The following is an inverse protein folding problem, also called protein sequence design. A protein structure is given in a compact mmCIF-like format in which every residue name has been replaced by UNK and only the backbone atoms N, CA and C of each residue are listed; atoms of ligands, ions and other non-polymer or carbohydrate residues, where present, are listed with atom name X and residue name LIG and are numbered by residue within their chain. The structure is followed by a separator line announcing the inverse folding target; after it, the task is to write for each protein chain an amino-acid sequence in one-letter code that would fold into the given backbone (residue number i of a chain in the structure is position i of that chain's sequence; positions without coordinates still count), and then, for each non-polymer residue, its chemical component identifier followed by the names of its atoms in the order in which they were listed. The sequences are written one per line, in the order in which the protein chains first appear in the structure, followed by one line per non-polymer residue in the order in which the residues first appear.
data_IF_070371440471
#
_entry.id   IF_070371440471
#
_cell.length_a   1.000
_cell.length_b   1.000
_cell.length_c   1.000
_cell.angle_alpha   90.00
_cell.angle_beta   90.00
_cell.angle_gamma   90.00
#
_symmetry.space_group_name_H-M   'P 1'
#
loop_
_entity.id
_entity.type
_entity.pdbx_description
1 polymer ?
#
# COMPACT_ATOMS: atom_id res chain seq x y z
N UNK A 1 6.76 17.49 -19.52
CA UNK A 1 7.19 16.82 -18.15
C UNK A 1 7.94 18.26 -17.31
N UNK A 2 7.53 18.66 -16.13
CA UNK A 2 8.62 19.86 -15.81
C UNK A 2 9.89 18.97 -15.10
N UNK A 3 11.14 20.27 -15.53
CA UNK A 3 12.47 19.81 -14.53
C UNK A 3 12.02 19.53 -13.11
N UNK A 4 11.95 20.20 -12.27
CA UNK A 4 11.41 19.81 -10.79
C UNK A 4 11.02 18.23 -10.68
N UNK A 5 10.00 17.77 -11.71
CA UNK A 5 9.24 16.87 -11.62
C UNK A 5 10.41 15.48 -11.82
N UNK A 6 11.18 15.59 -13.05
CA UNK A 6 11.97 15.04 -13.25
C UNK A 6 13.14 14.40 -12.71
N UNK A 7 13.68 15.71 -11.90
CA UNK A 7 14.74 15.22 -10.58
C UNK A 7 13.95 14.35 -9.47
N UNK A 8 12.70 15.10 -9.17
CA UNK A 8 12.14 14.00 -8.24
C UNK A 8 12.32 12.16 -8.72
N UNK A 9 11.40 12.31 -9.56
CA UNK A 9 11.43 10.72 -10.41
C UNK A 9 13.11 10.65 -9.91
N UNK A 10 14.60 10.65 -11.27
CA UNK A 10 15.67 10.90 -10.92
C UNK A 10 16.35 9.95 -10.00
N UNK A 11 16.03 11.09 -8.97
CA UNK A 11 16.45 10.89 -7.08
C UNK A 11 15.34 9.27 -6.43
N UNK A 12 14.36 8.93 -6.72
CA UNK A 12 13.41 8.61 -5.99
C UNK A 12 13.57 6.94 -6.58
N UNK A 13 14.19 6.20 -6.06
CA UNK A 13 14.56 4.70 -6.25
C UNK A 13 13.54 4.32 -5.20
N UNK A 14 13.13 4.20 -4.02
CA UNK A 14 12.41 3.56 -2.60
C UNK A 14 11.31 4.74 -2.60
N UNK A 15 10.45 3.72 -3.24
CA UNK A 15 8.58 4.34 -3.37
C UNK A 15 7.43 3.54 -2.61
N UNK A 16 7.24 4.25 -1.62
CA UNK A 16 6.14 3.96 -0.82
C UNK A 16 4.70 3.52 -1.85
N UNK A 17 4.25 2.32 -1.70
CA UNK A 17 2.59 2.34 -2.55
C UNK A 17 1.47 3.10 -2.33
N UNK A 18 0.71 3.49 -2.82
CA UNK A 18 -0.74 3.33 -2.65
C UNK A 18 -1.47 2.44 -1.92
N UNK A 19 -2.17 2.60 -0.73
CA UNK A 19 -2.71 1.50 0.16
C UNK A 19 -3.81 1.75 1.25
N UNK A 20 -4.90 1.68 0.75
CA UNK A 20 -6.26 2.04 1.43
C UNK A 20 -6.04 1.50 2.83
N UNK A 21 -6.24 2.73 3.61
CA UNK A 21 -5.97 2.81 5.34
C UNK A 21 -4.44 2.62 5.72
N UNK A 22 -3.53 2.17 5.02
CA UNK A 22 -2.64 2.23 5.06
C UNK A 22 -1.04 2.74 4.87
N UNK A 23 -1.47 3.88 4.20
CA UNK A 23 -0.42 4.75 3.39
C UNK A 23 -0.61 6.26 3.83
N UNK A 24 -2.08 6.51 4.74
CA UNK A 24 -2.08 7.78 5.11
C UNK A 24 -0.74 8.56 5.82
N UNK A 25 -0.78 10.08 6.36
CA UNK A 25 -0.02 10.70 6.72
C UNK A 25 1.28 10.26 7.81
N UNK A 26 0.54 9.69 8.73
CA UNK A 26 1.73 8.92 10.01
C UNK A 26 2.23 8.05 9.41
N UNK A 27 1.84 7.03 8.12
CA UNK A 27 2.18 6.16 7.99
C UNK A 27 3.74 6.57 6.70
N UNK A 28 3.32 7.59 5.64
CA UNK A 28 4.74 8.08 4.88
C UNK A 28 5.34 8.93 5.79
N UNK A 29 5.42 9.71 6.90
CA UNK A 29 6.36 9.98 7.47
C UNK A 29 7.37 8.74 8.00
N UNK A 30 6.86 8.02 8.53
CA UNK A 30 7.59 6.81 9.11
C UNK A 30 8.41 6.19 8.08
N UNK A 31 7.69 5.88 7.16
CA UNK A 31 8.37 5.17 5.75
C UNK A 31 9.27 6.08 5.32
N UNK A 32 9.32 7.19 5.10
CA UNK A 32 10.54 8.42 4.55
C UNK A 32 11.36 8.69 6.08
N UNK A 33 11.49 8.08 6.89
CA UNK A 33 11.96 8.08 8.25
C UNK A 33 12.96 6.56 7.80
N UNK A 34 12.36 5.85 7.76
CA UNK A 34 12.80 4.74 7.07
C UNK A 34 13.55 4.55 5.62
N UNK A 35 13.64 5.54 5.04
CA UNK A 35 14.46 5.11 3.61
C UNK A 35 13.18 5.98 2.29
N UNK A 36 11.84 5.84 2.23
CA UNK A 36 11.56 6.23 1.05
C UNK A 36 11.68 7.92 0.92
N UNK A 37 11.61 7.73 -0.38
CA UNK A 37 12.17 8.71 -0.87
C UNK A 37 10.65 9.56 -1.88
N UNK A 38 9.58 8.54 -1.84
CA UNK A 38 8.83 9.00 -2.62
C UNK A 38 7.66 8.38 -2.56
N UNK A 39 6.77 9.02 -2.03
CA UNK A 39 5.09 7.95 -1.12
C UNK A 39 4.15 8.41 -2.17
N UNK A 40 3.05 7.55 -1.93
CA UNK A 40 1.61 7.69 -2.53
C UNK A 40 1.00 7.95 -1.35
N UNK A 41 -0.60 8.84 -1.35
CA UNK A 41 -1.66 8.63 -0.65
C UNK A 41 -2.19 7.42 -0.70
N UNK A 42 -3.01 7.20 0.46
CA UNK A 42 -4.24 6.00 0.24
C UNK A 42 -4.92 6.40 -1.40
N UNK A 43 -5.57 5.52 -1.81
CA UNK A 43 -6.28 5.69 -3.34
C UNK A 43 -7.55 6.30 -2.75
N UNK A 44 -7.72 7.80 -3.23
CA UNK A 44 -9.15 8.23 -3.35
C UNK A 44 -9.81 8.61 -4.46
N UNK A 45 -11.50 8.01 -3.83
CA UNK A 45 -12.38 7.83 -4.59
C UNK A 45 -12.61 9.62 -4.91
N UNK A 46 -12.75 9.28 -6.68
CA UNK A 46 -12.59 11.06 -7.07
C UNK A 46 -14.37 11.14 -7.37
N UNK A 47 -15.06 10.78 -7.29
CA UNK A 47 -16.65 10.56 -7.19
C UNK A 47 -17.17 11.19 -5.61
N UNK A 48 -16.57 9.98 -4.49
CA UNK A 48 -17.23 10.51 -3.28
C UNK A 48 -16.24 12.22 -2.98
N UNK A 49 -15.14 12.22 -3.39
CA UNK A 49 -14.64 13.29 -3.05
C UNK A 49 -15.37 14.79 -3.94
N UNK A 50 -15.25 14.35 -4.70
CA UNK A 50 -16.19 15.54 -5.34
C UNK A 50 -17.26 15.90 -5.59
N UNK A 51 -18.29 15.38 -4.26
CA UNK A 51 -19.18 15.65 -4.23
C UNK A 51 -19.23 16.55 -2.56
N UNK A 52 -19.63 17.69 -3.15
CA UNK A 52 -20.10 18.98 -1.45
C UNK A 52 -20.68 18.53 -0.43
N UNK A 53 -21.01 17.25 -0.57
CA UNK A 53 -21.93 16.77 0.77
C UNK A 53 -20.93 16.19 1.51
N UNK A 54 -20.11 15.66 0.76
CA UNK A 54 -19.05 14.79 1.86
C UNK A 54 -18.11 15.32 2.49
N UNK A 55 -18.01 16.33 3.49
CA UNK A 55 -16.88 17.12 3.85
C UNK A 55 -16.30 16.35 4.72
N UNK A 56 -16.60 15.48 5.81
CA UNK A 56 -15.99 14.64 6.50
C UNK A 56 -15.32 13.30 5.71
N UNK A 57 -15.13 12.85 4.49
CA UNK A 57 -15.08 11.78 3.14
C UNK A 57 -13.50 12.79 3.46
N UNK A 58 -13.60 13.84 2.87
CA UNK A 58 -12.50 14.97 2.74
C UNK A 58 -11.57 15.06 3.70
N UNK A 59 -12.06 15.41 4.73
CA UNK A 59 -10.75 16.10 6.06
C UNK A 59 -10.63 14.19 6.34
N UNK A 60 -11.12 13.32 6.40
CA UNK A 60 -10.36 11.81 6.61
C UNK A 60 -9.57 11.42 5.62
N UNK A 61 -9.61 11.37 4.25
CA UNK A 61 -9.07 10.82 3.24
C UNK A 61 -7.67 11.00 2.98
N UNK A 62 -7.68 12.36 2.75
CA UNK A 62 -6.77 13.22 2.59
C UNK A 62 -6.02 14.28 4.03
N UNK A 63 -4.33 14.05 4.12
CA UNK A 63 -4.09 14.91 4.74
C UNK A 63 -2.42 14.65 5.05
N UNK A 64 -1.73 16.06 5.16
CA UNK A 64 -0.27 15.95 4.34
C UNK A 64 0.15 17.38 5.05
N UNK A 65 1.13 17.65 5.20
CA UNK A 65 2.48 18.46 5.66
C UNK A 65 3.30 18.81 5.04
N UNK A 66 4.62 20.00 5.35
CA UNK A 66 5.71 20.20 4.43
C UNK A 66 6.80 19.24 4.60
N UNK A 67 6.67 18.24 5.47
CA UNK A 67 7.68 17.23 5.28
C UNK A 67 7.49 15.80 4.62
N UNK A 68 5.84 16.23 3.66
CA UNK A 68 5.19 14.87 3.10
C UNK A 68 5.23 15.17 1.70
N UNK A 69 6.55 15.66 1.54
CA UNK A 69 7.08 15.43 -0.22
C UNK A 69 8.46 14.95 -0.59
N UNK A 70 8.53 14.36 -1.92
CA UNK A 70 7.95 14.43 -2.84
C UNK A 70 6.61 13.46 -2.57
N UNK A 71 5.20 14.02 -2.98
CA UNK A 71 4.09 13.41 -3.27
C UNK A 71 3.43 13.20 -4.34
N UNK A 72 2.59 11.78 -4.31
CA UNK A 72 1.34 11.30 -5.55
C UNK A 72 0.27 11.15 -4.88
N UNK A 73 -0.59 11.92 -5.36
CA UNK A 73 -2.02 11.96 -5.19
C UNK A 73 -2.57 11.20 -5.97
N UNK A 74 -3.18 9.71 -5.23
CA UNK A 74 -3.64 8.79 -6.27
C UNK A 74 -5.15 8.63 -6.17
N UNK A 75 -6.06 8.58 -7.55
CA UNK A 75 -7.46 9.03 -7.55
C UNK A 75 -7.76 7.43 -8.04
N UNK A 76 -9.37 6.96 -7.64
CA UNK A 76 -9.82 6.09 -8.71
C UNK A 76 -11.28 6.54 -8.77
N UNK A 77 -12.32 6.22 -10.64
CA UNK A 77 -12.99 6.75 -10.97
C UNK A 77 -13.14 5.91 -12.54
N UNK A 78 -14.56 6.54 -12.84
CA UNK A 78 -14.67 6.14 -14.33
C UNK A 78 -15.53 7.54 -14.76
N UNK A 79 -15.43 8.71 -14.33
CA UNK A 79 -15.78 9.74 -14.94
C UNK A 79 -14.47 10.75 -14.69
N UNK A 80 -14.29 11.44 -16.17
CA UNK A 80 -13.14 12.16 -16.63
C UNK A 80 -13.53 13.68 -15.25
N UNK A 81 -14.24 14.21 -15.87
CA UNK A 81 -14.83 15.37 -15.00
C UNK A 81 -14.86 15.51 -13.26
N UNK A 82 -15.31 14.36 -12.94
CA UNK A 82 -15.00 14.07 -11.37
C UNK A 82 -13.81 14.13 -11.06
N UNK A 83 -12.95 13.12 -11.81
CA UNK A 83 -11.50 13.07 -11.60
C UNK A 83 -10.69 14.39 -12.00
N UNK A 84 -11.21 14.99 -12.74
CA UNK A 84 -10.75 16.28 -12.78
C UNK A 84 -10.65 17.05 -11.83
N UNK A 85 -12.08 17.28 -11.32
CA UNK A 85 -12.36 17.98 -9.81
C UNK A 85 -12.14 18.13 -8.81
N UNK A 86 -11.68 16.29 -8.70
CA UNK A 86 -11.01 15.87 -7.20
C UNK A 86 -9.22 16.69 -7.23
N UNK A 87 -8.70 16.31 -8.53
CA UNK A 87 -7.45 16.56 -8.74
C UNK A 87 -7.59 18.25 -8.79
N UNK A 88 -7.92 18.87 -9.31
CA UNK A 88 -7.72 20.22 -8.89
C UNK A 88 -7.70 20.96 -7.58
N UNK A 89 -8.82 20.30 -7.14
CA UNK A 89 -8.83 20.45 -5.78
C UNK A 89 -7.41 20.47 -4.71
N UNK A 90 -6.79 19.55 -5.08
CA UNK A 90 -5.64 18.85 -4.65
C UNK A 90 -4.19 18.92 -5.22
N UNK A 91 -4.47 19.76 -6.43
CA UNK A 91 -3.16 20.32 -7.00
C UNK A 91 -1.69 20.51 -6.48
N UNK A 92 -2.68 21.45 -5.42
CA UNK A 92 -1.08 22.39 -4.91
C UNK A 92 -0.43 21.81 -3.80
N UNK A 93 -0.97 20.24 -3.39
CA UNK A 93 -0.67 19.75 -2.64
C UNK A 93 0.18 18.48 -2.85
N UNK A 94 0.47 18.15 -4.20
CA UNK A 94 1.13 17.29 -4.34
C UNK A 94 2.19 17.65 -5.42
N UNK A 95 3.10 16.63 -5.67
CA UNK A 95 3.70 16.56 -7.20
C UNK A 95 4.14 16.17 -8.14
N UNK A 96 2.54 15.05 -8.30
CA UNK A 96 1.64 14.82 -9.28
C UNK A 96 0.80 14.11 -8.85
N UNK A 97 -0.21 13.61 -9.67
CA UNK A 97 -1.71 12.97 -10.26
C UNK A 97 -1.66 11.53 -10.11
N UNK A 98 -1.80 10.67 -9.65
CA UNK A 98 -1.87 9.33 -10.26
C UNK A 98 -3.36 8.76 -10.48
N UNK A 99 -3.46 7.80 -11.56
CA UNK A 99 -5.19 7.16 -11.61
C UNK A 99 -4.67 6.06 -11.44
N UNK A 100 -5.49 5.34 -10.56
CA UNK A 100 -5.78 3.87 -10.13
C UNK A 100 -6.11 2.99 -11.27
N UNK A 101 -5.20 2.27 -12.13
CA UNK A 101 -5.92 1.19 -13.39
C UNK A 101 -5.24 -0.20 -12.87
N UNK A 102 -5.02 -0.63 -10.92
CA UNK A 102 -4.88 -1.49 -10.83
C UNK A 102 -5.51 -2.49 -9.69
N UNK A 103 -6.12 -1.81 -8.60
CA UNK A 103 -6.80 -2.06 -8.15
C UNK A 103 -7.93 -3.44 -8.63
N UNK A 104 -7.86 -4.84 -8.00
CA UNK A 104 -8.25 -5.92 -8.31
C UNK A 104 -9.74 -6.04 -7.13
N UNK A 105 -10.08 -5.45 -6.43
CA UNK A 105 -10.81 -5.82 -5.31
C UNK A 105 -12.36 -5.44 -5.50
N UNK A 106 -12.90 -6.73 -4.74
CA UNK A 106 -14.48 -6.53 -4.92
C UNK A 106 -14.92 -5.10 -5.37
N UNK A 107 -14.69 -3.93 -4.47
CA UNK A 107 -15.15 -2.37 -4.22
C UNK A 107 -14.68 -1.91 -5.49
N UNK A 108 -13.93 -1.91 -6.26
CA UNK A 108 -13.42 -1.84 -7.46
C UNK A 108 -14.12 -2.22 -8.33
N UNK A 109 -14.55 -3.51 -8.39
CA UNK A 109 -15.79 -4.31 -9.26
C UNK A 109 -16.91 -3.55 -9.69
N UNK A 110 -17.27 -3.28 -8.38
CA UNK A 110 -19.04 -2.75 -7.79
C UNK A 110 -19.26 -0.80 -8.38
N UNK A 111 -18.11 -0.06 -8.15
CA UNK A 111 -17.47 1.12 -8.47
C UNK A 111 -16.94 1.39 -10.10
N UNK A 112 -16.95 0.12 -10.85
CA UNK A 112 -16.27 0.28 -11.71
C UNK A 112 -15.17 1.01 -11.95
N UNK A 113 -14.37 0.97 -11.04
CA UNK A 113 -13.00 1.57 -11.50
C UNK A 113 -11.46 0.54 -11.53
N UNK A 114 -10.51 1.38 -11.56
CA UNK A 114 -9.22 -0.02 -10.74
C UNK A 114 -8.80 -0.92 -11.96
N UNK A 115 -8.81 -2.08 -11.57
CA UNK A 115 -8.32 -3.08 -12.83
C UNK A 115 -9.42 -3.49 -13.56
N UNK A 116 -10.39 -3.11 -13.54
CA UNK A 116 -11.92 -3.18 -14.24
C UNK A 116 -12.23 -2.02 -15.38
N UNK A 117 -11.25 -0.95 -15.47
CA UNK A 117 -10.94 -0.27 -16.84
C UNK A 117 -10.11 -0.73 -17.76
N UNK A 118 -9.29 -1.68 -17.25
CA UNK A 118 -8.55 -1.96 -17.95
C UNK A 118 -8.45 -2.11 -20.06
N UNK A 119 -9.90 -2.83 -19.91
CA UNK A 119 -10.18 -3.51 -20.87
C UNK A 119 -11.02 -1.96 -21.85
N UNK A 120 -10.85 -1.04 -21.22
CA UNK A 120 -11.90 -0.22 -22.27
C UNK A 120 -11.06 1.50 -22.45
N UNK A 121 -9.86 1.52 -23.00
CA UNK A 121 -8.97 2.00 -23.88
C UNK A 121 -9.07 3.45 -23.69
N UNK A 122 -10.45 3.72 -24.52
CA UNK A 122 -10.90 4.96 -25.03
C UNK A 122 -11.45 5.73 -23.68
N UNK A 123 -12.05 4.93 -22.67
CA UNK A 123 -12.53 6.08 -21.32
C UNK A 123 -10.94 6.27 -20.61
N UNK A 124 -9.85 5.42 -20.53
CA UNK A 124 -9.14 5.61 -19.81
C UNK A 124 -8.04 6.36 -20.66
N UNK A 125 -7.78 6.83 -22.03
CA UNK A 125 -7.54 7.64 -22.49
C UNK A 125 -7.85 9.06 -22.52
N UNK A 126 -9.06 9.56 -22.39
CA UNK A 126 -9.96 10.06 -21.98
C UNK A 126 -9.64 11.10 -20.88
N UNK A 127 -9.63 10.15 -20.22
CA UNK A 127 -9.35 10.43 -18.73
C UNK A 127 -8.06 11.30 -18.33
N UNK A 128 -7.03 10.37 -18.63
CA UNK A 128 -5.56 10.76 -18.51
C UNK A 128 -5.41 11.97 -19.51
N UNK A 129 -5.51 12.21 -20.60
CA UNK A 129 -5.58 13.45 -22.05
C UNK A 129 -6.35 14.33 -21.07
N UNK A 130 -7.64 14.31 -20.27
CA UNK A 130 -7.99 15.34 -19.86
C UNK A 130 -7.44 16.05 -18.77
N UNK A 131 -6.64 15.05 -18.04
CA UNK A 131 -5.96 15.07 -16.68
C UNK A 131 -4.82 16.20 -17.24
N UNK A 132 -4.20 15.45 -18.07
CA UNK A 132 -2.92 15.92 -18.52
C UNK A 132 -2.79 17.66 -19.01
N UNK A 133 -4.29 17.81 -19.79
CA UNK A 133 -4.32 19.47 -20.15
C UNK A 133 -4.95 20.19 -19.42
N UNK A 134 -5.37 19.85 -18.13
CA UNK A 134 -6.09 20.74 -17.29
C UNK A 134 -5.36 20.73 -15.89
N UNK A 135 -4.14 20.02 -15.50
CA UNK A 135 -3.53 20.03 -13.94
C UNK A 135 -2.44 20.81 -14.65
N UNK A 136 -1.51 21.48 -13.44
CA UNK A 136 -0.39 22.06 -13.76
C UNK A 136 0.87 21.43 -13.65
N UNK A 137 0.16 20.00 -12.24
CA UNK A 137 0.86 18.76 -12.05
C UNK A 137 1.34 18.01 -13.16
N UNK A 138 2.45 16.83 -13.17
CA UNK A 138 2.13 15.48 -14.52
C UNK A 138 1.07 14.14 -13.91
N UNK A 139 0.63 13.55 -14.65
CA UNK A 139 0.13 12.66 -14.59
C UNK A 139 1.01 11.48 -14.71
N UNK A 140 0.42 10.51 -13.64
CA UNK A 140 1.12 9.80 -13.54
C UNK A 140 -0.41 8.29 -13.72
N UNK A 141 -0.04 6.57 -13.96
CA UNK A 141 -0.62 5.89 -13.99
C UNK A 141 -0.29 4.38 -12.85
N UNK A 142 -0.77 4.04 -12.26
CA UNK A 142 -0.66 2.76 -11.85
C UNK A 142 -1.28 1.46 -12.27
N UNK A 143 -0.76 0.54 -13.07
CA UNK A 143 -1.43 -0.57 -13.55
C UNK A 143 -1.34 -2.31 -13.09
N UNK A 144 -2.49 -3.16 -13.64
CA UNK A 144 -1.95 -4.65 -13.38
C UNK A 144 -1.65 -5.08 -14.96
N UNK A 145 -0.98 -5.84 -15.39
CA UNK A 145 -0.51 -6.78 -16.59
C UNK A 145 -1.44 -7.69 -17.31
N UNK A 146 -1.42 -7.70 -18.72
CA UNK A 146 -2.64 -8.43 -19.03
C UNK A 146 -2.24 -10.08 -19.42
N UNK A 147 -2.52 -10.87 -19.18
CA UNK A 147 -1.94 -12.77 -19.59
C UNK A 147 -1.05 -12.41 -20.47
N UNK A 148 -1.52 -11.74 -21.83
CA UNK A 148 -1.07 -11.47 -22.73
C UNK A 148 0.27 -10.11 -23.41
N UNK A 149 1.29 -10.59 -23.26
CA UNK A 149 2.72 -9.34 -23.53
C UNK A 149 2.72 -8.25 -24.37
N UNK A 150 2.19 -8.93 -25.15
CA UNK A 150 1.92 -7.75 -26.33
C UNK A 150 0.97 -6.50 -26.22
N UNK A 151 -0.53 -7.36 -25.67
CA UNK A 151 -1.80 -6.70 -25.02
C UNK A 151 -0.80 -5.46 -24.00
N UNK A 152 -0.43 -6.21 -22.98
CA UNK A 152 0.26 -5.12 -21.90
C UNK A 152 1.33 -4.13 -21.99
N UNK A 153 2.46 -4.66 -23.60
CA UNK A 153 3.11 -3.22 -24.04
C UNK A 153 2.25 -2.22 -25.03
N UNK A 154 1.15 -2.70 -25.76
CA UNK A 154 0.56 -1.77 -26.23
C UNK A 154 -0.69 -1.09 -25.23
N UNK A 155 -0.75 -1.42 -24.32
CA UNK A 155 -1.68 -0.81 -23.00
C UNK A 155 -0.78 0.20 -22.71
N UNK A 156 0.63 -0.04 -22.35
CA UNK A 156 1.43 1.11 -21.88
C UNK A 156 1.83 2.27 -22.71
N UNK A 157 1.77 1.56 -23.92
CA UNK A 157 2.35 2.71 -25.37
C UNK A 157 0.91 3.63 -25.07
N UNK A 158 -0.01 3.18 -24.73
CA UNK A 158 -1.63 3.79 -24.91
C UNK A 158 -1.70 5.35 -24.29
N UNK A 159 -1.14 4.06 -22.80
CA UNK A 159 -0.96 5.07 -21.47
C UNK A 159 -0.08 6.66 -21.83
N UNK A 160 1.38 6.27 -22.18
CA UNK A 160 2.67 7.26 -22.65
C UNK A 160 1.72 8.18 -23.53
N UNK A 161 0.76 7.69 -24.89
CA UNK A 161 0.60 8.70 -25.74
C UNK A 161 -0.47 9.30 -25.18
N UNK A 162 -1.21 8.73 -23.85
CA UNK A 162 -2.67 9.92 -23.75
C UNK A 162 -1.56 11.39 -22.33
N UNK A 163 -0.51 11.01 -22.30
CA UNK A 163 0.18 12.10 -21.73
C UNK A 163 0.55 11.67 -20.01
N UNK A 164 0.51 10.25 -19.84
CA UNK A 164 0.98 9.93 -18.42
C UNK A 164 2.50 10.16 -18.73
N UNK A 165 3.23 10.56 -17.52
CA UNK A 165 4.29 11.20 -17.08
C UNK A 165 5.43 10.22 -16.19
N UNK A 166 4.59 9.40 -16.08
CA UNK A 166 5.54 7.48 -15.21
C UNK A 166 4.57 6.75 -14.43
N UNK A 167 5.02 5.63 -15.22
CA UNK A 167 3.94 4.31 -15.53
C UNK A 167 4.11 3.44 -13.96
N UNK A 168 3.41 3.14 -13.02
CA UNK A 168 3.84 2.11 -11.93
C UNK A 168 3.12 0.77 -12.57
N UNK A 169 3.97 0.12 -12.70
CA UNK A 169 3.44 -1.37 -13.27
C UNK A 169 3.64 -2.06 -11.95
N UNK A 170 2.44 -2.74 -11.29
CA UNK A 170 2.21 -4.20 -11.08
C UNK A 170 2.11 -5.49 -12.02
N UNK A 171 3.23 -6.28 -11.44
CA UNK A 171 3.36 -7.45 -12.30
C UNK A 171 2.58 -8.46 -12.49
N UNK A 172 1.46 -8.34 -11.86
CA UNK A 172 0.46 -9.84 -11.72
C UNK A 172 -0.92 -8.70 -12.30
N UNK A 173 -1.77 -9.97 -12.88
CA UNK A 173 -2.79 -9.44 -13.56
C UNK A 173 -4.15 -9.32 -12.59
N UNK A 174 -5.26 -8.58 -12.98
CA UNK A 174 -6.08 -8.74 -12.07
C UNK A 174 -7.07 -9.68 -11.05
N UNK A 175 -6.82 -10.83 -12.27
CA UNK A 175 -6.88 -12.35 -11.47
C UNK A 175 -6.03 -13.26 -10.53
N UNK A 176 -4.95 -12.50 -10.61
CA UNK A 176 -3.97 -12.57 -9.14
C UNK A 176 -4.27 -11.55 -8.16
N UNK A 177 -4.82 -12.36 -7.58
CA UNK A 177 -5.49 -11.50 -6.39
C UNK A 177 -5.62 -12.00 -5.33
N UNK A 178 -5.57 -11.78 -4.02
CA UNK A 178 -5.57 -12.67 -2.93
C UNK A 178 -5.33 -13.81 -3.03
N UNK A 179 -5.79 -14.53 -2.59
CA UNK A 179 -5.63 -16.63 -2.98
C UNK A 179 -4.61 -16.86 -3.56
N UNK A 180 -5.42 -16.36 -5.06
CA UNK A 180 -4.59 -16.23 -6.14
C UNK A 180 -3.18 -15.38 -6.86
N UNK A 181 -2.39 -14.57 -5.76
CA UNK A 181 -1.63 -13.55 -6.06
C UNK A 181 -0.59 -13.57 -6.64
N UNK A 182 0.23 -15.23 -6.46
CA UNK A 182 0.98 -15.81 -7.01
C UNK A 182 2.74 -14.56 -7.21
N UNK A 183 3.44 -14.80 -7.65
CA UNK A 183 4.67 -14.16 -8.06
C UNK A 183 4.09 -12.99 -9.34
N UNK A 184 5.34 -11.76 -8.81
CA UNK A 184 4.99 -10.73 -9.96
C UNK A 184 5.83 -11.14 -11.04
N UNK A 185 5.62 -10.87 -12.14
CA UNK A 185 6.40 -10.97 -13.24
C UNK A 185 7.12 -10.07 -13.78
N UNK A 186 8.42 -10.03 -13.31
CA UNK A 186 9.40 -9.28 -13.66
C UNK A 186 9.83 -8.80 -15.12
N UNK A 187 10.09 -10.00 -16.13
CA UNK A 187 10.62 -10.00 -17.43
C UNK A 187 8.98 -9.22 -18.55
N UNK A 188 7.64 -9.19 -17.62
CA UNK A 188 6.78 -8.51 -18.46
C UNK A 188 6.93 -6.74 -18.28
N UNK A 189 7.54 -6.56 -16.79
CA UNK A 189 7.53 -4.90 -16.67
C UNK A 189 8.93 -4.92 -17.50
N UNK A 190 9.81 -5.67 -17.23
CA UNK A 190 11.02 -5.03 -18.48
C UNK A 190 10.98 -5.01 -19.61
N UNK A 191 10.10 -5.93 -20.07
CA UNK A 191 9.22 -5.74 -21.17
C UNK A 191 8.59 -4.23 -21.80
N UNK A 192 7.84 -3.68 -20.89
CA UNK A 192 7.66 -2.73 -20.57
C UNK A 192 8.52 -1.57 -20.92
N UNK A 193 9.56 -1.70 -20.06
CA UNK A 193 10.05 -0.56 -19.90
C UNK A 193 11.37 0.04 -20.86
N UNK A 194 11.04 -1.14 -21.94
CA UNK A 194 11.89 -1.30 -23.14
C UNK A 194 11.04 -0.26 -23.91
N UNK A 195 10.01 -0.76 -24.03
CA UNK A 195 9.31 -0.14 -25.00
C UNK A 195 8.46 1.03 -25.09
N UNK A 196 8.72 1.79 -23.20
CA UNK A 196 8.22 2.98 -23.43
C UNK A 196 9.27 4.30 -23.21
N UNK A 197 9.23 5.78 -23.93
CA UNK A 197 10.20 6.59 -23.07
C UNK A 197 9.44 7.10 -21.99
N UNK A 198 8.96 6.70 -21.47
CA UNK A 198 8.48 7.68 -19.95
C UNK A 198 9.18 6.67 -19.15
N UNK A 199 9.85 7.20 -17.62
CA UNK A 199 10.01 6.90 -16.00
C UNK A 199 9.03 5.11 -16.02
N UNK A 200 9.46 4.36 -15.50
CA UNK A 200 8.41 3.15 -15.04
C UNK A 200 8.86 2.83 -13.83
N UNK A 201 8.29 2.80 -12.71
CA UNK A 201 8.52 2.15 -11.47
C UNK A 201 7.52 1.09 -11.34
N UNK A 202 8.50 -0.50 -10.84
CA UNK A 202 8.04 -1.81 -10.58
C UNK A 202 7.53 -1.73 -9.42
N UNK A 203 6.28 -2.93 -9.53
CA UNK A 203 5.25 -3.07 -8.07
C UNK A 203 5.51 -4.56 -8.44
N UNK A 204 5.44 -5.31 -6.97
CA UNK A 204 5.17 -6.58 -6.61
C UNK A 204 6.49 -7.23 -6.01
N UNK A 205 6.43 -8.18 -5.15
CA UNK A 205 7.03 -8.98 -5.08
C UNK A 205 8.75 -8.68 -4.76
N UNK A 206 8.44 -7.69 -3.88
CA UNK A 206 9.56 -6.98 -3.19
C UNK A 206 9.42 -6.84 -1.91
N UNK A 207 9.85 -7.67 -0.83
CA UNK A 207 9.87 -8.16 0.32
C UNK A 207 10.58 -7.87 1.00
N UNK A 208 12.18 -7.88 0.66
CA UNK A 208 14.07 -7.51 1.24
C UNK A 208 14.33 -6.28 0.79
N UNK A 209 15.34 -5.75 1.09
CA UNK A 209 16.13 -4.87 0.68
C UNK A 209 16.91 -5.11 -0.52
N UNK A 210 16.96 -6.04 -0.23
CA UNK A 210 18.03 -6.97 -2.10
C UNK A 210 16.88 -7.02 -3.13
N UNK A 211 16.12 -7.12 -2.71
CA UNK A 211 15.10 -7.11 -4.10
C UNK A 211 14.58 -6.17 -4.65
N UNK A 212 15.16 -4.82 -4.32
CA UNK A 212 14.99 -3.88 -4.83
C UNK A 212 16.36 -3.79 -5.95
N UNK A 213 17.18 -4.07 -5.46
CA UNK A 213 18.70 -3.98 -6.49
C UNK A 213 18.71 -5.11 -7.50
N UNK A 214 18.02 -6.45 -6.91
CA UNK A 214 17.63 -7.50 -7.76
C UNK A 214 16.65 -6.98 -9.00
N UNK A 215 15.79 -6.65 -8.57
CA UNK A 215 14.70 -5.90 -9.32
C UNK A 215 15.10 -4.69 -10.25
N UNK A 216 15.84 -3.65 -9.98
CA UNK A 216 16.56 -2.93 -11.09
C UNK A 216 17.04 -3.15 -11.81
N UNK A 217 18.45 -4.23 -11.52
CA UNK A 217 19.37 -4.94 -12.51
C UNK A 217 18.73 -5.90 -13.65
N UNK A 218 17.45 -6.33 -13.39
CA UNK A 218 16.67 -7.05 -14.08
C UNK A 218 15.82 -6.42 -14.91
N UNK A 219 15.13 -5.53 -14.59
CA UNK A 219 14.51 -4.53 -15.61
C UNK A 219 14.37 -3.68 -16.20
N UNK A 220 15.75 -2.67 -15.33
CA UNK A 220 16.05 -1.40 -16.45
C UNK A 220 14.87 -0.41 -16.03
N UNK A 221 14.16 -0.59 -14.61
CA UNK A 221 13.05 0.57 -14.25
C UNK A 221 13.85 1.44 -13.48
N UNK A 222 13.23 2.88 -13.30
CA UNK A 222 13.51 3.92 -12.90
C UNK A 222 13.78 3.36 -11.22
N UNK A 223 13.02 3.01 -10.90
CA UNK A 223 12.47 2.78 -9.27
C UNK A 223 11.47 1.77 -8.93
N UNK A 224 11.75 1.22 -7.70
CA UNK A 224 10.83 0.17 -7.14
C UNK A 224 9.56 0.62 -6.07
N UNK A 225 8.53 -0.24 -6.06
CA UNK A 225 7.88 0.55 -5.26
C UNK A 225 7.19 -0.98 -4.56
N UNK A 226 7.32 -0.86 -2.75
CA UNK A 226 6.92 -1.54 -2.22
C UNK A 226 5.02 -1.53 -1.18
N UNK A 227 4.78 -2.15 -1.44
CA UNK A 227 3.51 -2.37 -0.85
C UNK A 227 3.52 -3.06 0.92
N UNK A 228 2.91 -4.42 0.49
CA UNK A 228 3.17 -5.28 1.60
C UNK A 228 4.10 -5.27 2.33
N UNK A 229 4.90 -5.43 1.65
CA UNK A 229 7.21 -5.76 2.35
C UNK A 229 6.86 -4.29 2.89
N UNK A 230 6.67 -3.43 2.85
CA UNK A 230 6.90 -2.29 4.26
C UNK A 230 5.84 -2.11 5.15
N UNK A 231 4.72 -2.16 4.64
CA UNK A 231 3.75 -2.63 5.94
C UNK A 231 4.12 -3.51 7.74
N UNK A 232 5.15 -4.57 6.67
CA UNK A 232 5.76 -5.18 7.44
C UNK A 232 7.24 -5.14 8.06
N UNK A 233 7.42 -4.99 7.21
CA UNK A 233 9.21 -3.84 7.59
C UNK A 233 9.41 -2.66 6.91
N UNK A 234 8.94 -1.49 7.57
CA UNK A 234 9.40 -0.17 7.09
C UNK A 234 11.04 0.11 6.73
N UNK A 235 12.15 -0.60 7.60
CA UNK A 235 13.45 -0.62 7.60
C UNK A 235 13.59 -1.00 5.90
N UNK A 236 12.39 -1.64 5.17
CA UNK A 236 12.60 -2.47 3.72
C UNK A 236 13.40 -1.28 2.52
N UNK A 237 13.54 -0.28 2.82
CA UNK A 237 14.54 0.44 2.13
C UNK A 237 15.87 1.00 2.30
N UNK A 238 15.88 0.31 4.16
CA UNK A 238 17.37 0.34 4.14
C UNK A 238 18.50 -0.86 4.33
N UNK A 239 19.85 -0.67 3.91
CA UNK A 239 20.36 -1.92 4.01
C UNK A 239 20.44 -2.52 5.62
N UNK A 240 20.29 -3.63 5.42
CA UNK A 240 20.21 -4.89 6.92
C UNK A 240 19.75 -4.00 7.42
N UNK A 241 18.59 -4.02 7.55
CA UNK A 241 17.21 -3.07 8.35
C UNK A 241 16.74 -4.17 8.80
N UNK A 242 16.40 -4.68 9.78
CA UNK A 242 15.20 -4.92 10.61
C UNK A 242 15.67 -4.47 11.86
N UNK A 243 14.10 -3.25 12.05
CA UNK A 243 14.23 -3.03 12.95
C UNK A 243 13.40 -3.49 14.49
N UNK A 244 13.86 -3.08 15.32
CA UNK A 244 12.66 -3.99 16.83
C UNK A 244 11.24 -3.45 16.37
N UNK A 245 10.40 -4.31 16.70
CA UNK A 245 9.35 -4.23 16.42
C UNK A 245 8.23 -3.08 17.95
N UNK A 246 8.68 -2.83 18.99
CA UNK A 246 8.43 -2.02 19.80
C UNK A 246 8.99 -0.50 19.30
N UNK A 247 10.06 -0.46 18.84
CA UNK A 247 10.85 1.01 19.02
C UNK A 247 9.98 1.79 17.10
N UNK A 248 9.77 0.77 16.58
CA UNK A 248 8.84 1.46 15.53
C UNK A 248 7.13 1.62 15.64
N UNK A 249 6.68 0.64 16.76
CA UNK A 249 5.60 0.71 17.23
C UNK A 249 5.60 2.35 18.00
N UNK A 250 6.48 2.59 18.49
CA UNK A 250 6.31 3.93 19.07
C UNK A 250 6.68 4.73 18.31
N UNK A 251 7.57 4.98 17.51
CA UNK A 251 7.54 5.86 16.50
C UNK A 251 6.33 6.26 15.53
N UNK A 252 5.93 5.60 15.29
CA UNK A 252 4.36 5.46 14.73
C UNK A 252 3.15 6.04 15.44
N UNK A 253 3.04 5.32 16.65
CA UNK A 253 1.88 6.53 17.83
C UNK A 253 2.84 7.66 17.86
N UNK A 254 3.75 8.08 18.30
CA UNK A 254 4.78 9.63 18.27
C UNK A 254 3.64 10.14 17.23
N UNK A 255 3.80 10.06 15.67
CA UNK A 255 3.50 10.79 14.88
C UNK A 255 2.30 10.21 14.79
N UNK A 256 1.43 9.75 15.09
CA UNK A 256 -0.42 9.52 15.12
C UNK A 256 -0.90 10.63 16.35
N UNK A 257 0.04 10.81 16.84
CA UNK A 257 -0.21 12.02 17.82
C UNK A 257 -0.19 13.53 17.22
N UNK A 258 0.30 13.99 16.42
CA UNK A 258 0.68 15.22 15.84
C UNK A 258 -0.13 15.29 14.31
N UNK A 259 -0.52 13.73 14.27
CA UNK A 259 -1.29 13.35 12.59
C UNK A 259 -2.59 13.13 12.54
N UNK A 260 -3.87 13.80 12.39
CA UNK A 260 -5.21 13.06 11.85
C UNK A 260 -4.82 11.81 11.86
N UNK A 261 -5.00 10.75 12.52
CA UNK A 261 -5.10 9.40 11.95
C UNK A 261 -6.40 8.22 12.76
N UNK A 262 -6.84 8.21 11.70
CA UNK A 262 -7.75 6.69 12.25
C UNK A 262 -7.31 5.67 12.96
N UNK A 263 -8.34 5.41 13.90
CA UNK A 263 -7.85 4.57 14.89
C UNK A 263 -8.29 2.90 14.16
N UNK A 264 -8.43 2.81 12.88
CA UNK A 264 -8.76 1.81 11.90
C UNK A 264 -7.12 1.70 11.63
N UNK A 265 -6.48 2.84 11.12
CA UNK A 265 -5.22 2.33 10.38
C UNK A 265 -4.27 2.32 11.49
N UNK A 266 -4.73 2.77 13.05
CA UNK A 266 -3.39 2.38 13.99
C UNK A 266 -3.37 0.62 13.87
N UNK A 267 -4.48 0.38 14.32
CA UNK A 267 -4.91 -0.96 14.65
C UNK A 267 -4.39 -1.31 13.38
N UNK A 268 -4.34 -1.81 12.11
CA UNK A 268 -4.29 -2.15 11.03
C UNK A 268 -2.42 -2.43 11.29
N UNK A 269 -2.34 -1.02 11.14
CA UNK A 269 -0.64 -1.29 11.61
C UNK A 269 0.06 -1.92 12.33
N UNK A 270 -0.39 -1.86 13.62
CA UNK A 270 -0.03 -2.85 14.61
C UNK A 270 0.08 -4.26 14.35
N UNK A 271 -1.30 -4.71 13.75
CA UNK A 271 -1.82 -6.04 13.40
C UNK A 271 -0.15 -6.26 12.44
N UNK A 272 0.15 -5.38 11.24
CA UNK A 272 1.08 -5.68 10.23
C UNK A 272 2.53 -6.11 11.15
N UNK A 273 2.79 -4.84 11.50
CA UNK A 273 4.33 -4.92 12.57
C UNK A 273 4.15 -6.37 13.62
N UNK A 274 3.21 -6.85 14.32
CA UNK A 274 3.51 -7.18 15.16
C UNK A 274 3.17 -8.96 14.77
N UNK A 275 3.04 -8.91 13.59
CA UNK A 275 2.63 -9.81 12.78
C UNK A 275 3.40 -11.43 13.11
N UNK A 276 4.97 -10.93 12.84
CA UNK A 276 5.70 -12.55 13.48
C UNK A 276 5.48 -13.02 14.90
N UNK A 277 5.05 -11.90 15.57
CA UNK A 277 4.69 -12.23 17.05
C UNK A 277 3.75 -12.84 17.48
N UNK A 278 2.44 -11.97 16.88
CA UNK A 278 0.72 -11.96 17.68
C UNK A 278 0.22 -13.57 18.01
N UNK A 279 0.80 -14.37 16.49
CA UNK A 279 0.68 -15.76 16.89
C UNK A 279 1.09 -16.59 18.45
N UNK A 280 2.06 -16.02 19.08
CA UNK A 280 2.76 -16.82 20.37
C UNK A 280 1.93 -15.55 21.11
N UNK A 281 1.11 -14.77 21.24
CA UNK A 281 0.93 -13.76 22.59
C UNK A 281 -0.66 -13.70 21.82
N UNK A 282 -1.43 -14.73 21.92
CA UNK A 282 -3.17 -14.85 21.77
C UNK A 282 -3.96 -13.84 22.57
N UNK A 283 -3.72 -13.71 24.40
CA UNK A 283 -4.24 -12.68 24.87
C UNK A 283 -4.04 -11.86 24.38
N UNK A 284 -2.33 -11.11 24.28
CA UNK A 284 -2.82 -9.62 23.79
C UNK A 284 -3.30 -9.30 22.09
N UNK A 285 -2.88 -10.46 21.65
CA UNK A 285 -3.21 -10.52 20.64
C UNK A 285 -4.85 -9.81 20.25
N UNK A 286 -5.74 -10.72 21.06
CA UNK A 286 -7.29 -10.73 21.45
C UNK A 286 -7.87 -9.20 22.01
N UNK A 287 -6.57 -8.70 23.25
CA UNK A 287 -6.94 -7.26 23.22
C UNK A 287 -6.55 -6.32 22.48
N UNK A 288 -5.74 -6.85 21.46
CA UNK A 288 -5.45 -5.26 19.83
C UNK A 288 -6.79 -5.61 19.34
N UNK A 289 -7.23 -6.92 19.59
CA UNK A 289 -8.56 -6.56 18.18
C UNK A 289 -9.81 -5.49 18.73
N UNK A 290 -9.61 -6.03 20.26
CA UNK A 290 -10.84 -5.21 20.90
C UNK A 290 -10.79 -4.05 21.39
N UNK A 291 -9.33 -3.15 20.85
CA UNK A 291 -8.52 -1.94 21.59
C UNK A 291 -9.44 -1.01 20.57
N UNK A 292 -9.80 -0.01 20.96
CA UNK A 292 -10.71 0.94 20.15
C UNK A 292 -9.65 2.62 19.94
N UNK A 293 -8.92 2.91 21.62
CA UNK A 293 -8.36 4.05 21.28
C UNK A 293 -7.02 4.24 22.00
N UNK A 294 -6.36 3.39 23.32
CA UNK A 294 -5.31 3.03 23.79
C UNK A 294 -4.41 2.28 23.60
N UNK A 295 -3.85 2.63 22.34
CA UNK A 295 -3.14 1.87 21.66
C UNK A 295 -1.46 2.07 22.41
N UNK A 296 -1.66 2.74 22.92
CA UNK A 296 -0.11 3.17 24.02
C UNK A 296 0.25 2.35 24.52
N UNK A 297 -1.37 1.84 25.61
CA UNK A 297 -0.76 0.70 26.53
C UNK A 297 -0.91 -0.87 26.26
N UNK A 298 -1.31 -1.07 25.16
CA UNK A 298 -1.41 -2.66 24.46
C UNK A 298 -0.11 -2.28 23.79
N UNK A 299 0.49 -1.41 23.02
CA UNK A 299 2.36 -1.34 22.51
C UNK A 299 2.93 -2.01 23.22
N UNK A 300 3.04 -1.25 24.95
CA UNK A 300 3.62 -1.09 25.59
C UNK A 300 3.34 -2.69 26.36
N UNK A 301 2.41 -3.21 26.47
CA UNK A 301 2.04 -4.99 27.04
C UNK A 301 3.37 -5.57 25.84
N UNK A 302 3.49 -5.02 24.58
CA UNK A 302 3.73 -6.01 23.48
C UNK A 302 5.45 -5.67 24.09
N UNK A 303 5.47 -4.72 24.23
CA UNK A 303 7.11 -4.36 24.53
C UNK A 303 7.87 -4.77 26.01
N UNK A 304 6.85 -5.09 27.08
CA UNK A 304 7.58 -5.92 27.87
C UNK A 304 8.13 -7.29 27.37
N UNK A 305 7.02 -8.26 26.58
CA UNK A 305 7.23 -9.11 26.11
C UNK A 305 8.49 -10.17 24.85
N UNK A 306 8.40 -8.56 24.17
CA UNK A 306 9.56 -8.89 23.56
C UNK A 306 10.40 -8.21 23.93
N UNK A 307 10.80 -7.76 24.42
CA UNK A 307 12.15 -7.25 25.28
C UNK A 307 12.58 -8.51 25.99
N UNK A 308 11.45 -9.00 26.98
CA UNK A 308 12.20 -10.15 27.71
C UNK A 308 12.52 -11.68 26.76
N UNK A 309 12.26 -11.63 25.65
CA UNK A 309 12.45 -12.82 24.35
C UNK A 309 13.72 -12.12 23.83
N UNK A 310 14.15 -11.12 23.39
CA UNK A 310 15.10 -10.47 22.84
C UNK A 310 16.51 -10.51 23.96
N UNK A 311 15.97 -10.54 25.47
CA UNK A 311 17.22 -10.91 26.18
C UNK A 311 17.77 -12.38 26.59
N UNK A 312 16.69 -13.07 26.66
CA UNK A 312 16.46 -14.69 26.79
C UNK A 312 17.60 -15.00 25.38
N UNK A 313 17.36 -14.57 24.39
CA UNK A 313 17.93 -14.90 23.40
C UNK A 313 19.45 -14.44 22.79
N UNK A 314 20.27 -13.16 24.33
CA UNK A 314 21.30 -12.36 23.80
C UNK A 314 22.40 -13.15 23.97
N UNK A 315 22.13 -14.50 23.75
CA UNK A 315 23.48 -15.74 24.02
C UNK A 315 23.33 -15.97 22.30
N UNK A 316 22.94 -15.25 21.31
CA UNK A 316 22.76 -15.72 19.77
C UNK A 316 23.36 -14.28 19.12
N UNK A 317 24.29 -14.12 18.63
CA UNK A 317 24.91 -12.93 18.05
C UNK A 317 24.28 -12.49 16.81
N UNK A 318 23.34 -13.03 15.91
CA UNK A 318 22.99 -12.43 14.38
C UNK A 318 22.39 -10.98 14.79
N UNK A 319 23.18 -10.49 14.19
CA UNK A 319 22.89 -8.78 14.45
C UNK A 319 22.55 -8.29 13.06
N UNK A 320 23.37 -8.70 11.90
CA UNK A 320 23.54 -8.23 10.49
C UNK A 320 22.24 -9.41 9.62
N UNK A 321 21.76 -8.89 8.66
CA UNK A 321 21.20 -9.80 7.32
C UNK A 321 21.67 -10.71 6.95
N UNK A 322 23.45 -10.22 7.23
CA UNK A 322 24.07 -11.56 6.11
C UNK A 322 24.23 -12.39 7.00
N UNK A 323 23.87 -12.82 8.41
CA UNK A 323 24.20 -13.50 9.56
C UNK A 323 22.70 -14.25 10.15
N UNK A 324 21.97 -13.99 9.34
CA UNK A 324 20.63 -14.70 9.84
C UNK A 324 20.62 -16.00 8.62
N UNK A 325 20.48 -17.21 9.80
CA UNK A 325 20.41 -18.49 8.46
C UNK A 325 19.03 -18.58 8.35
N UNK A 326 18.84 -19.47 6.51
CA UNK A 326 18.14 -19.78 5.59
C UNK A 326 17.08 -20.95 6.09
N UNK A 327 16.34 -21.19 5.72
CA UNK A 327 15.27 -21.77 5.76
C UNK A 327 15.19 -22.95 4.82
N UNK A 328 14.78 -24.06 4.47
CA UNK A 328 14.46 -24.71 3.23
C UNK A 328 13.63 -23.91 2.14
N UNK A 329 13.06 -23.03 1.98
CA UNK A 329 12.88 -21.75 0.96
C UNK A 329 13.49 -21.12 0.61
N UNK A 330 14.82 -20.85 1.49
CA UNK A 330 15.76 -19.75 1.20
C UNK A 330 14.95 -18.66 1.80
N UNK A 331 14.48 -18.51 2.89
CA UNK A 331 14.01 -17.48 3.24
C UNK A 331 14.75 -17.05 4.68
N UNK A 332 15.37 -15.95 5.16
CA UNK A 332 15.47 -15.48 6.12
C UNK A 332 15.10 -15.52 7.78
N UNK A 333 15.69 -16.59 8.88
CA UNK A 333 15.11 -16.98 10.09
C UNK A 333 15.59 -15.49 10.70
N UNK A 334 14.55 -14.88 10.93
CA UNK A 334 14.57 -13.39 11.74
C UNK A 334 13.72 -13.72 12.63
N UNK A 335 14.43 -13.11 13.63
CA UNK A 335 13.91 -13.27 15.09
C UNK A 335 12.45 -12.19 15.11
N UNK A 336 11.37 -13.11 15.96
CA UNK A 336 10.04 -12.43 16.27
C UNK A 336 9.64 -11.05 16.58
N UNK A 337 10.86 -10.56 17.55
CA UNK A 337 10.56 -9.29 17.66
C UNK A 337 11.22 -8.45 16.81
N UNK A 338 11.63 -8.50 15.73
CA UNK A 338 11.83 -7.63 14.54
C UNK A 338 11.38 -7.71 13.66
N UNK A 339 11.52 -6.63 12.63
CA UNK A 339 10.39 -6.17 11.74
C UNK A 339 10.62 -7.20 10.28
N UNK A 340 9.65 -8.07 9.79
CA UNK A 340 10.48 -8.77 9.18
C UNK A 340 9.30 -9.55 8.21
N UNK A 341 9.31 -9.58 6.71
CA UNK A 341 8.18 -9.88 5.98
C UNK A 341 7.11 -10.95 6.13
N UNK A 342 6.51 -11.13 5.77
CA UNK A 342 4.81 -11.87 6.03
C UNK A 342 5.07 -12.91 4.44
N UNK A 343 5.47 -14.51 5.13
CA UNK A 343 4.80 -15.04 3.83
C UNK A 343 3.70 -15.73 4.43
N UNK A 344 2.92 -16.09 3.30
CA UNK A 344 1.59 -16.36 3.76
C UNK A 344 1.49 -18.21 3.47
N UNK A 345 1.22 -18.74 4.37
CA UNK A 345 1.51 -20.33 4.46
C UNK A 345 0.77 -21.45 3.23
N UNK A 346 1.05 -21.81 2.69
CA UNK A 346 0.39 -22.60 1.63
C UNK A 346 -0.70 -23.44 2.36
N UNK A 347 -0.52 -23.81 3.19
CA UNK A 347 -0.84 -25.13 4.16
C UNK A 347 -2.49 -24.53 4.54
N UNK A 348 -2.45 -23.59 5.03
CA UNK A 348 -3.66 -23.05 5.57
C UNK A 348 -4.78 -22.33 4.42
N UNK A 349 -4.49 -22.52 3.27
CA UNK A 349 -5.02 -21.77 2.52
C UNK A 349 -6.37 -23.12 2.14
N UNK A 350 -6.16 -24.28 2.78
CA UNK A 350 -7.15 -25.51 2.55
C UNK A 350 -8.13 -25.71 3.98
N UNK A 351 -8.19 -24.86 4.44
CA UNK A 351 -9.20 -24.76 5.73
C UNK A 351 -10.46 -24.78 5.21
N UNK A 352 -11.60 -25.51 4.76
CA UNK A 352 -12.91 -24.97 4.85
C UNK A 352 -13.28 -23.77 5.03
N UNK A 353 -13.63 -22.63 4.34
CA UNK A 353 -14.28 -21.36 4.44
C UNK A 353 -15.26 -21.64 6.09
N UNK A 354 -15.02 -20.84 7.01
CA UNK A 354 -15.73 -20.84 8.10
C UNK A 354 -17.55 -20.83 7.16
N UNK A 355 -18.30 -21.50 7.46
CA UNK A 355 -19.62 -21.30 6.49
C UNK A 355 -20.16 -19.64 6.83
N UNK A 356 -20.35 -19.43 5.68
CA UNK A 356 -20.34 -17.75 5.89
C UNK A 356 -22.23 -17.73 6.63
N UNK A 357 -22.21 -16.94 8.25
CA UNK A 357 -23.18 -16.67 8.57
C UNK A 357 -24.34 -16.74 7.92
N UNK A 358 -25.73 -17.36 8.26
CA UNK A 358 -26.87 -17.54 7.97
C UNK A 358 -27.22 -15.69 7.34
N UNK A 359 -27.15 -15.59 6.40
CA UNK A 359 -27.90 -14.19 5.95
C UNK A 359 -29.21 -13.63 6.89
N UNK A 360 -30.16 -14.78 7.06
CA UNK A 360 -30.83 -14.42 7.78
C UNK A 360 -31.00 -14.40 9.62
N UNK A 361 -30.10 -15.26 9.93
CA UNK A 361 -29.19 -14.61 11.46
C UNK A 361 -28.65 -13.34 11.22
N UNK A 362 -28.29 -12.75 10.56
CA UNK A 362 -27.46 -11.45 10.61
C UNK A 362 -28.69 -10.36 10.04
N UNK A 363 -30.07 -10.48 9.78
CA UNK A 363 -31.04 -9.75 9.71
C UNK A 363 -31.73 -9.95 10.71
N UNK A 364 -31.99 -10.95 11.44
CA UNK A 364 -32.66 -10.82 12.79
C UNK A 364 -31.72 -9.94 13.68
N UNK A 365 -30.47 -10.52 14.11
CA UNK A 365 -29.67 -9.59 14.68
C UNK A 365 -29.35 -8.69 14.83
N UNK A 366 -29.85 -7.98 13.17
CA UNK A 366 -29.90 -6.11 13.13
C UNK A 366 -31.34 -5.86 13.28
N UNK A 367 -32.46 -6.55 13.00
CA UNK A 367 -33.26 -6.19 13.84
C UNK A 367 -33.83 -5.92 15.33
N UNK A 368 -33.09 -6.85 15.72
CA UNK A 368 -33.38 -7.48 17.30
C UNK A 368 -32.21 -6.02 18.15
N UNK A 369 -31.37 -5.54 17.52
CA UNK A 369 -30.40 -4.25 17.94
C UNK A 369 -31.23 -2.77 17.62
N UNK A 370 -31.89 -2.94 16.92
CA UNK A 370 -32.35 -1.76 16.26
C UNK A 370 -33.65 -1.78 17.25
N UNK A 371 -34.52 -2.87 17.80
CA UNK A 371 -35.91 -2.77 18.55
C UNK A 371 -35.12 -2.53 20.11
N UNK A 372 -33.78 -3.12 20.74
CA UNK A 372 -33.10 -2.38 21.69
C UNK A 372 -32.82 -1.20 22.19
N UNK A 373 -32.06 -0.54 20.77
CA UNK A 373 -32.19 0.98 20.67
C UNK A 373 -33.41 1.79 20.79
N UNK A 374 -34.45 1.43 20.10
CA UNK A 374 -35.92 2.40 20.07
C UNK A 374 -36.44 1.88 21.80
N UNK A 375 -35.90 1.00 22.33
CA UNK A 375 -36.97 0.64 24.09
C UNK A 375 -35.56 1.93 25.03
N UNK A 376 -34.36 2.45 24.77
CA UNK A 376 -33.75 3.18 25.40
C UNK A 376 -33.64 4.63 25.16
N UNK A 377 -34.57 4.76 24.25
CA UNK A 377 -34.82 6.88 24.06
C UNK A 377 -36.34 6.75 24.49
#
# INVERSE_FOLDING_TARGET
MTQDFLSIIESAKNVLAPMVDQSELAWRILSRKYGADLCYTPMINAKIYADSKNKKYKETIFSTNEKDRPLIIQFCGNDPELILKAALDLQDKCDAVDINLGCPQGIAKKGHYGAYLQDEWPLIESIVSLLKANLKVPVTCKIRIFPELEKTIAYAKMLEKAGCSLLTVHGRTREQNKDRSGLADWEVIKAIKENVSIPVFANGNIIYNEDIDKCIELTGVDGVMSAEGNLYNPGIFLKDCHPFIPDVIDEYLEICQTTPTPPTCIKGHLFKLLRPCINKYTELRDELATCTNDFTQIANKFRIVLEKDREAASNSTARSDNEFEVDENGYKIIPHWLCQPYFRDKTLGNKERRPKRNPEVIEEETKCKKQKKELEE
#
